data_IF_606172838565
#
_entry.id   IF_606172838565
#
_cell.length_a   1.000
_cell.length_b   1.000
_cell.length_c   1.000
_cell.angle_alpha   90.00
_cell.angle_beta   90.00
_cell.angle_gamma   90.00
#
_symmetry.space_group_name_H-M   'P 1'
#
loop_
_entity.id
_entity.type
_entity.pdbx_description
1 polymer ?
#
# COMPACT_ATOMS: atom_id res chain seq x y z
N UNK A 1 -6.69 33.32 22.89
CA UNK A 1 -7.55 33.63 21.36
C UNK A 1 -7.16 34.62 20.51
N UNK A 2 -6.89 34.45 19.62
CA UNK A 2 -6.69 35.31 18.19
C UNK A 2 -8.22 36.33 17.88
N UNK A 3 -8.21 37.32 17.70
CA UNK A 3 -8.51 38.74 17.65
C UNK A 3 -8.41 39.50 16.19
N UNK A 4 -9.03 39.89 15.70
CA UNK A 4 -9.12 40.43 13.78
C UNK A 4 -7.82 41.55 14.42
N UNK A 5 -6.93 41.81 13.78
CA UNK A 5 -5.97 42.61 14.04
C UNK A 5 -4.49 42.01 14.52
N UNK A 6 -4.67 40.77 15.22
CA UNK A 6 -3.03 40.36 15.47
C UNK A 6 -2.39 39.61 14.64
N UNK A 7 -0.82 40.15 15.10
CA UNK A 7 0.20 39.23 14.39
C UNK A 7 0.13 37.86 14.69
N UNK A 8 0.22 37.27 13.89
CA UNK A 8 0.24 35.44 13.83
C UNK A 8 1.89 35.56 12.97
N UNK A 9 2.78 34.87 13.67
CA UNK A 9 4.18 33.63 12.69
C UNK A 9 3.41 32.64 12.65
N UNK A 10 3.68 32.13 11.22
CA UNK A 10 3.28 30.76 11.24
C UNK A 10 4.14 30.00 10.59
N UNK A 11 5.01 29.15 10.81
CA UNK A 11 5.42 28.00 10.85
C UNK A 11 4.91 26.60 10.38
N UNK A 12 5.84 26.19 9.27
CA UNK A 12 5.34 24.67 8.68
C UNK A 12 6.45 23.82 9.31
N UNK A 13 5.67 22.41 9.98
CA UNK A 13 6.67 21.90 10.29
C UNK A 13 7.15 20.78 8.81
N UNK A 14 8.42 21.38 8.39
CA UNK A 14 9.43 21.26 7.64
C UNK A 14 10.04 19.70 7.07
N UNK A 15 9.92 18.88 8.41
CA UNK A 15 9.57 17.68 8.25
C UNK A 15 8.82 17.03 7.86
N UNK A 16 7.28 17.11 8.76
CA UNK A 16 6.23 16.37 8.15
C UNK A 16 5.90 16.66 6.39
N UNK A 17 5.79 17.92 6.27
CA UNK A 17 6.13 18.76 4.99
C UNK A 17 6.61 17.96 4.35
N UNK A 18 8.11 17.27 3.85
CA UNK A 18 8.68 16.85 3.16
C UNK A 18 8.26 15.29 3.16
N UNK A 19 7.45 14.88 4.13
CA UNK A 19 7.07 13.19 4.06
C UNK A 19 5.65 13.68 3.33
N UNK A 20 4.37 14.70 3.20
CA UNK A 20 3.65 14.51 2.53
C UNK A 20 3.90 15.09 0.98
N UNK A 21 4.93 15.79 0.89
CA UNK A 21 5.53 15.93 -0.22
C UNK A 21 5.95 14.67 -0.96
N UNK A 22 6.51 13.95 -0.71
CA UNK A 22 7.08 12.19 -1.18
C UNK A 22 5.58 11.70 -1.23
N UNK A 23 4.97 11.53 -0.58
CA UNK A 23 3.37 10.69 -0.34
C UNK A 23 3.03 11.44 -1.81
N UNK A 24 2.57 12.40 -2.04
CA UNK A 24 1.87 13.38 -2.67
C UNK A 24 2.66 13.02 -4.25
N UNK A 25 3.58 13.34 -4.20
CA UNK A 25 4.80 13.22 -5.35
C UNK A 25 4.76 11.57 -6.39
N UNK A 26 4.71 10.70 -4.95
CA UNK A 26 4.54 9.21 -5.67
C UNK A 26 2.76 9.17 -6.17
N UNK A 27 1.90 9.57 -5.68
CA UNK A 27 0.38 9.43 -6.32
C UNK A 27 0.13 9.87 -7.78
N UNK A 28 1.09 10.86 -7.67
CA UNK A 28 1.27 11.47 -9.72
C UNK A 28 1.45 10.13 -10.25
N UNK A 29 3.06 9.53 -9.98
CA UNK A 29 3.73 7.99 -10.33
C UNK A 29 2.59 7.29 -10.36
N UNK A 30 1.89 7.31 -9.23
CA UNK A 30 0.96 5.52 -9.06
C UNK A 30 -0.16 5.50 -10.27
N UNK A 31 -1.02 7.10 -10.18
CA UNK A 31 -2.05 6.92 -11.05
C UNK A 31 -1.40 6.76 -12.73
N UNK A 32 -0.36 7.58 -12.96
CA UNK A 32 -0.03 7.29 -14.73
C UNK A 32 0.21 5.39 -14.61
N UNK A 33 1.12 4.84 -13.44
CA UNK A 33 1.73 3.24 -13.73
C UNK A 33 0.44 2.59 -13.88
N UNK A 34 -0.82 3.02 -12.68
CA UNK A 34 -2.15 2.54 -12.88
C UNK A 34 -2.77 2.38 -14.32
N UNK A 35 -2.91 3.53 -14.72
CA UNK A 35 -3.51 3.62 -16.24
C UNK A 35 -2.66 3.02 -17.40
N UNK A 36 -1.56 3.17 -16.96
CA UNK A 36 -0.67 1.86 -18.14
C UNK A 36 -0.65 0.40 -18.06
N UNK A 37 -1.06 0.11 -16.54
CA UNK A 37 -1.16 -1.63 -16.51
C UNK A 37 -2.63 -1.88 -16.77
N UNK A 38 -3.17 -1.21 -16.23
CA UNK A 38 -4.56 -1.75 -16.23
C UNK A 38 -5.80 -1.09 -17.19
N UNK A 39 -5.31 -0.27 -17.66
CA UNK A 39 -5.92 1.05 -18.93
C UNK A 39 -6.34 2.67 -18.80
N UNK A 40 -6.69 3.10 -19.77
CA UNK A 40 -7.02 4.58 -19.78
C UNK A 40 -8.69 5.23 -18.89
N UNK A 41 -9.12 3.73 -18.80
CA UNK A 41 -10.41 4.29 -18.15
C UNK A 41 -9.87 4.40 -16.24
N UNK A 42 -9.21 4.40 -15.96
CA UNK A 42 -8.40 4.50 -14.44
C UNK A 42 -8.58 6.11 -14.16
N UNK A 43 -9.34 6.38 -13.28
CA UNK A 43 -9.49 8.04 -13.11
C UNK A 43 -8.99 7.76 -11.79
N UNK A 44 -8.91 8.99 -10.98
CA UNK A 44 -8.95 9.52 -9.92
C UNK A 44 -9.96 9.53 -9.52
N UNK A 45 -11.26 8.88 -8.38
CA UNK A 45 -11.98 9.17 -7.47
C UNK A 45 -12.12 9.71 -6.53
N UNK A 46 -10.55 9.81 -5.32
CA UNK A 46 -10.66 10.46 -4.33
C UNK A 46 -8.86 10.57 -4.31
N UNK A 47 -8.23 10.88 -3.61
CA UNK A 47 -6.79 10.75 -2.72
C UNK A 47 -6.55 11.38 -1.40
N UNK A 48 -5.95 11.04 -0.49
CA UNK A 48 -5.61 11.24 0.87
C UNK A 48 -4.18 11.44 0.84
N UNK A 49 -3.09 11.93 1.26
CA UNK A 49 -1.83 12.42 1.16
C UNK A 49 -1.27 12.76 2.88
N UNK A 50 -0.64 12.26 3.77
CA UNK A 50 0.03 12.97 4.82
C UNK A 50 1.54 12.44 5.07
N UNK A 51 1.77 12.34 5.97
CA UNK A 51 3.75 12.15 6.65
C UNK A 51 4.01 10.72 6.41
N UNK A 52 2.50 9.76 6.94
CA UNK A 52 2.44 8.43 6.83
C UNK A 52 2.21 7.17 6.13
N UNK A 53 1.60 8.02 4.57
CA UNK A 53 1.02 7.39 3.90
C UNK A 53 0.35 8.28 2.83
N UNK A 54 0.23 7.39 1.55
CA UNK A 54 -0.54 7.88 0.50
C UNK A 54 -1.39 6.79 0.42
N UNK A 55 -2.93 7.63 0.07
CA UNK A 55 -4.25 6.48 -0.17
C UNK A 55 -4.89 7.18 -1.98
N UNK A 56 -4.64 6.33 -2.54
CA UNK A 56 -5.33 6.48 -3.72
C UNK A 56 -6.98 5.96 -4.31
N UNK A 57 -7.71 6.49 -4.88
CA UNK A 57 -8.88 5.80 -5.13
C UNK A 57 -9.25 5.94 -6.41
N UNK A 58 -9.59 5.00 -7.07
CA UNK A 58 -9.71 4.97 -8.28
C UNK A 58 -11.00 4.20 -9.20
N UNK A 59 -11.42 4.21 -10.37
CA UNK A 59 -11.98 3.54 -10.99
C UNK A 59 -12.21 1.93 -11.75
N UNK A 60 -11.88 1.31 -11.36
CA UNK A 60 -11.55 -0.25 -11.59
C UNK A 60 -12.57 -0.81 -11.50
N UNK A 61 -12.87 -2.39 -11.96
CA UNK A 61 -13.80 -3.20 -11.79
C UNK A 61 -13.58 -3.95 -11.20
N UNK A 62 -12.46 -4.84 -11.23
CA UNK A 62 -11.98 -6.04 -10.71
C UNK A 62 -10.63 -5.97 -9.06
N UNK A 63 -10.66 -6.49 -8.21
CA UNK A 63 -9.43 -6.46 -7.44
C UNK A 63 -7.96 -6.83 -8.72
N UNK A 64 -6.70 -6.34 -8.26
CA UNK A 64 -5.93 -6.68 -9.09
C UNK A 64 -5.49 -7.34 -8.58
N UNK A 65 -4.83 -8.23 -9.83
CA UNK A 65 -4.03 -9.79 -9.07
C UNK A 65 -2.79 -8.87 -9.04
N UNK A 66 -1.80 -10.30 -8.26
CA UNK A 66 -0.31 -10.19 -7.30
C UNK A 66 0.46 -9.39 -8.22
N UNK A 67 0.34 -9.78 -9.97
CA UNK A 67 1.72 -9.73 -10.84
C UNK A 67 1.20 -7.79 -11.30
N UNK A 68 0.03 -7.78 -11.51
CA UNK A 68 -0.41 -6.10 -11.50
C UNK A 68 -0.02 -5.08 -10.71
N UNK A 69 -0.15 -5.82 -9.69
CA UNK A 69 0.28 -4.70 -8.46
C UNK A 69 2.04 -4.46 -8.32
N UNK A 70 2.38 -6.00 -8.53
CA UNK A 70 4.16 -5.68 -8.31
C UNK A 70 4.58 -4.96 -9.83
N UNK A 71 3.70 -5.16 -11.30
CA UNK A 71 3.96 -4.23 -11.95
C UNK A 71 3.76 -3.04 -11.82
N UNK A 72 2.59 -1.94 -11.04
CA UNK A 72 2.54 -1.03 -10.86
C UNK A 72 3.82 -0.75 -9.57
N UNK A 73 3.53 -0.98 -8.70
CA UNK A 73 5.06 -0.85 -7.96
C UNK A 73 6.16 -0.84 -8.37
N UNK A 74 6.80 -1.34 -8.93
CA UNK A 74 8.04 -1.47 -9.90
C UNK A 74 8.24 0.07 -11.08
N UNK A 75 7.04 0.26 -11.88
CA UNK A 75 6.74 1.20 -12.60
C UNK A 75 7.16 2.74 -11.62
N UNK A 76 6.31 2.62 -10.89
CA UNK A 76 6.24 3.51 -9.85
C UNK A 76 8.19 4.05 -9.07
N UNK A 77 8.91 2.84 -8.69
CA UNK A 77 10.22 2.67 -8.22
C UNK A 77 11.02 3.27 -9.37
N UNK A 78 10.94 2.65 -10.72
CA UNK A 78 12.24 2.67 -11.61
C UNK A 78 11.93 4.17 -12.30
N UNK A 79 10.42 5.07 -11.76
CA UNK A 79 10.47 6.66 -12.39
C UNK A 79 11.36 7.19 -11.00
N UNK A 80 11.29 6.48 -9.77
CA UNK A 80 12.07 6.96 -8.77
C UNK A 80 13.38 7.00 -8.81
N UNK A 81 13.98 5.96 -9.61
CA UNK A 81 14.95 5.70 -9.95
C UNK A 81 15.81 6.79 -11.13
N UNK A 82 14.71 6.64 -11.42
CA UNK A 82 15.29 8.19 -12.98
C UNK A 82 15.78 9.22 -12.63
N UNK A 83 15.39 9.68 -11.58
CA UNK A 83 15.59 10.89 -11.07
C UNK A 83 15.04 12.20 -11.21
N UNK A 84 13.74 12.00 -12.14
CA UNK A 84 13.22 12.72 -13.10
C UNK A 84 12.81 14.40 -12.12
N UNK A 85 13.81 15.19 -12.86
CA UNK A 85 13.08 16.59 -11.94
C UNK A 85 11.39 17.05 -12.11
N UNK A 86 11.06 17.29 -10.89
CA UNK A 86 9.66 17.75 -11.00
C UNK A 86 9.16 19.54 -10.96
N UNK A 87 8.50 19.51 -12.06
CA UNK A 87 8.55 21.21 -12.38
C UNK A 87 6.74 21.47 -12.70
N UNK A 88 6.79 22.63 -12.00
CA UNK A 88 5.77 23.23 -11.13
C UNK A 88 5.55 24.69 -12.39
N UNK A 89 4.48 24.46 -13.45
CA UNK A 89 4.07 25.97 -13.98
C UNK A 89 2.91 26.20 -13.62
N UNK A 90 2.99 27.93 -14.18
CA UNK A 90 1.71 27.98 -13.77
C UNK A 90 0.94 29.08 -15.19
N UNK A 91 0.08 28.63 -15.60
CA UNK A 91 -0.36 28.88 -16.79
C UNK A 91 -1.70 28.93 -16.78
N UNK A 92 -2.62 29.26 -17.92
CA UNK A 92 -4.19 29.73 -18.34
C UNK A 92 -4.51 28.30 -18.66
N UNK A 93 -5.54 27.91 -18.19
CA UNK A 93 -6.53 26.50 -18.68
C UNK A 93 -6.25 26.23 -19.77
N UNK A 94 -6.64 26.91 -20.81
CA UNK A 94 -6.27 26.31 -22.16
C UNK A 94 -4.60 26.31 -22.91
N UNK A 95 -3.63 26.71 -21.93
CA UNK A 95 -2.57 26.21 -22.04
C UNK A 95 -2.42 24.86 -21.44
N UNK A 96 -2.98 24.92 -20.37
CA UNK A 96 -1.98 23.70 -19.84
C UNK A 96 -2.74 22.31 -20.39
N UNK A 97 -3.75 22.77 -21.04
CA UNK A 97 -4.79 21.56 -21.83
C UNK A 97 -4.00 21.09 -22.75
N UNK A 98 -3.66 22.24 -23.50
CA UNK A 98 -2.49 22.10 -24.88
C UNK A 98 -1.33 21.42 -24.55
N UNK A 99 -1.04 21.56 -23.28
CA UNK A 99 0.32 20.48 -22.79
C UNK A 99 -0.37 19.22 -22.72
N UNK A 100 -1.24 18.55 -22.83
CA UNK A 100 -1.61 17.36 -22.58
C UNK A 100 -1.86 16.78 -21.07
N UNK A 101 -1.63 17.86 -20.14
CA UNK A 101 -1.59 17.43 -18.81
C UNK A 101 -3.43 17.18 -18.60
N UNK A 102 -3.42 16.00 -17.87
CA UNK A 102 -4.66 15.25 -17.12
C UNK A 102 -4.90 16.30 -16.04
N UNK A 103 -6.18 16.57 -15.89
CA UNK A 103 -7.46 17.17 -15.36
C UNK A 103 -8.36 16.84 -14.75
N UNK A 104 -8.18 16.63 -12.94
CA UNK A 104 -9.08 16.00 -12.53
C UNK A 104 -10.53 16.39 -12.88
N UNK A 105 -11.27 15.07 -13.41
CA UNK A 105 -12.92 14.90 -13.71
C UNK A 105 -13.77 15.76 -12.68
N UNK A 106 -14.77 16.87 -12.82
CA UNK A 106 -15.71 17.23 -12.05
C UNK A 106 -15.17 19.27 -11.47
N UNK A 107 -13.89 19.43 -11.69
CA UNK A 107 -13.26 19.94 -10.43
C UNK A 107 -13.50 22.12 -11.27
N UNK A 108 -14.04 22.75 -10.96
CA UNK A 108 -14.05 23.93 -11.63
C UNK A 108 -12.74 24.72 -11.33
N UNK A 109 -12.00 25.37 -12.61
CA UNK A 109 -11.04 25.67 -12.39
C UNK A 109 -10.45 27.30 -12.22
N UNK A 110 -10.07 28.07 -12.04
CA UNK A 110 -10.02 29.43 -12.31
C UNK A 110 -9.36 29.58 -13.62
N UNK A 111 -9.18 31.11 -13.55
CA UNK A 111 -8.67 31.47 -14.98
C UNK A 111 -6.83 30.57 -15.22
N UNK A 112 -6.35 30.67 -14.41
CA UNK A 112 -5.09 29.91 -14.26
C UNK A 112 -5.14 29.09 -13.49
N UNK A 113 -3.82 27.54 -13.64
CA UNK A 113 -3.76 26.31 -13.25
C UNK A 113 -2.25 25.97 -13.06
N UNK A 114 -1.35 25.41 -11.83
CA UNK A 114 -0.48 25.14 -11.98
C UNK A 114 -0.93 23.57 -12.51
N UNK A 115 0.04 23.32 -13.18
CA UNK A 115 0.80 22.31 -13.94
C UNK A 115 1.82 21.61 -13.03
N UNK A 116 1.62 20.39 -12.95
CA UNK A 116 2.96 19.47 -12.31
C UNK A 116 3.27 18.32 -13.04
N UNK A 117 4.51 18.63 -12.96
CA UNK A 117 5.02 17.68 -14.82
C UNK A 117 6.81 16.51 -14.26
N UNK A 118 6.26 15.76 -13.91
CA UNK A 118 7.41 14.89 -14.32
C UNK A 118 8.57 13.92 -15.23
N UNK A 119 8.82 14.96 -15.93
CA UNK A 119 9.34 14.89 -17.29
C UNK A 119 7.74 14.34 -18.75
N UNK A 120 8.27 13.56 -19.12
CA UNK A 120 7.22 12.68 -20.11
C UNK A 120 6.39 11.90 -19.55
N UNK A 121 6.28 11.46 -18.43
CA UNK A 121 5.52 10.63 -17.76
C UNK A 121 4.53 10.99 -17.20
N UNK A 122 4.42 12.08 -16.42
CA UNK A 122 3.43 12.33 -15.55
C UNK A 122 3.14 14.10 -15.78
N UNK A 123 2.16 14.67 -15.92
CA UNK A 123 1.88 15.65 -16.36
C UNK A 123 0.56 16.38 -15.76
N UNK A 124 0.33 16.51 -14.92
CA UNK A 124 -1.31 16.96 -13.95
C UNK A 124 -1.30 18.14 -13.42
N UNK A 125 -2.77 18.77 -13.59
CA UNK A 125 -3.64 20.27 -12.70
C UNK A 125 -3.22 19.35 -11.40
N UNK A 126 -2.24 20.05 -10.56
CA UNK A 126 -2.26 20.16 -9.30
C UNK A 126 -1.71 21.35 -8.45
N UNK A 127 -2.85 21.37 -7.41
CA UNK A 127 -2.22 22.73 -6.70
C UNK A 127 -1.61 22.96 -5.54
N UNK A 128 -0.95 21.01 -5.24
CA UNK A 128 -0.15 20.93 -4.01
C UNK A 128 0.84 20.69 -3.73
N UNK A 129 1.62 20.03 -2.82
CA UNK A 129 3.41 20.16 -2.45
C UNK A 129 3.98 18.93 -2.67
N UNK A 130 4.70 19.03 -3.71
CA UNK A 130 6.16 18.36 -4.37
C UNK A 130 7.42 18.02 -3.91
N UNK A 131 8.07 17.34 -4.27
CA UNK A 131 9.11 16.71 -4.41
C UNK A 131 9.96 18.01 -5.40
N UNK A 132 11.02 17.94 -5.29
CA UNK A 132 12.08 18.38 -6.43
C UNK A 132 12.25 17.59 -7.50
N UNK A 133 12.99 16.42 -7.56
CA UNK A 133 13.08 15.15 -7.88
C UNK A 133 12.22 13.96 -7.26
N UNK A 134 11.78 13.36 -8.66
CA UNK A 134 11.49 12.05 -7.84
C UNK A 134 12.41 10.85 -7.30
N UNK A 135 13.67 11.04 -7.42
CA UNK A 135 14.32 10.65 -6.18
C UNK A 135 14.65 10.90 -4.96
N UNK A 136 13.65 11.94 -4.99
CA UNK A 136 13.76 11.90 -3.27
C UNK A 136 12.85 11.65 -2.54
N UNK A 137 11.70 11.04 -3.04
CA UNK A 137 10.97 10.18 -2.63
C UNK A 137 11.50 8.81 -2.06
N UNK A 138 12.88 8.15 -2.59
CA UNK A 138 13.51 6.78 -2.30
C UNK A 138 12.91 6.18 -2.38
N UNK A 139 11.90 5.50 -1.93
CA UNK A 139 11.34 4.24 -2.28
C UNK A 139 9.48 4.40 -2.43
N UNK A 140 8.78 3.28 -2.63
CA UNK A 140 7.23 3.14 -2.94
C UNK A 140 6.93 1.78 -3.11
N UNK A 141 5.95 1.31 -2.16
CA UNK A 141 5.36 -0.01 -1.61
C UNK A 141 3.83 -0.06 -1.25
N UNK A 142 3.25 -0.43 -2.11
CA UNK A 142 1.69 -0.83 -2.04
C UNK A 142 1.76 -1.80 -0.94
N UNK A 143 0.69 -1.39 -0.12
CA UNK A 143 0.68 -2.08 1.39
C UNK A 143 -0.58 -2.72 1.45
N UNK A 144 -1.50 -2.19 0.49
CA UNK A 144 -3.00 -2.84 0.14
C UNK A 144 -3.22 -2.41 -1.25
N UNK A 145 -4.73 -3.12 -1.64
CA UNK A 145 -5.34 -2.78 -2.72
C UNK A 145 -6.43 -3.87 -1.99
N UNK A 146 -7.96 -3.05 -2.20
CA UNK A 146 -9.12 -3.08 -1.70
C UNK A 146 -10.37 -2.27 -2.44
N UNK A 147 -11.47 -3.26 -2.64
CA UNK A 147 -12.78 -2.66 -2.82
C UNK A 147 -12.91 -1.36 -1.99
N UNK A 148 -13.76 -0.37 -2.47
CA UNK A 148 -14.70 0.48 -1.51
C UNK A 148 -16.04 0.88 -1.67
N UNK A 149 -16.07 0.61 -3.18
CA UNK A 149 -17.47 1.03 -3.28
C UNK A 149 -17.33 0.52 -4.95
N UNK A 150 -19.19 0.11 -5.83
CA UNK A 150 -18.98 -0.66 -6.88
C UNK A 150 -18.31 0.32 -8.22
N UNK A 151 -16.90 -0.32 -8.49
CA UNK A 151 -16.03 -0.05 -9.55
C UNK A 151 -15.32 0.94 -8.74
N UNK A 152 -15.22 1.23 -7.69
CA UNK A 152 -14.05 1.99 -6.93
C UNK A 152 -13.22 0.85 -6.30
N UNK A 153 -11.75 1.03 -6.57
CA UNK A 153 -10.55 0.40 -5.98
C UNK A 153 -9.81 1.36 -5.32
N UNK A 154 -9.36 1.00 -3.96
CA UNK A 154 -8.15 1.87 -3.37
C UNK A 154 -6.94 1.17 -3.11
N UNK A 155 -5.95 1.99 -3.05
CA UNK A 155 -4.43 1.74 -2.89
C UNK A 155 -3.97 2.27 -1.76
N UNK A 156 -3.76 1.95 -0.61
CA UNK A 156 -2.88 2.28 0.15
C UNK A 156 -1.12 2.02 -0.08
N UNK A 157 -0.03 2.91 0.33
CA UNK A 157 1.11 3.20 0.10
C UNK A 157 1.93 3.88 0.38
N UNK A 158 3.19 3.51 0.81
CA UNK A 158 4.04 4.03 1.75
C UNK A 158 5.32 4.40 1.00
N UNK A 159 6.18 5.52 1.77
CA UNK A 159 6.75 6.03 0.41
C UNK A 159 8.36 6.23 1.74
N UNK A 160 9.63 6.31 1.16
CA UNK A 160 10.47 6.52 1.88
C UNK A 160 11.18 5.67 3.02
N UNK A 161 11.14 6.75 4.37
CA UNK A 161 11.56 5.86 5.58
C UNK A 161 10.58 4.84 6.09
N UNK A 162 9.44 5.37 5.62
CA UNK A 162 8.09 4.53 5.96
C UNK A 162 8.11 3.05 5.42
N UNK A 163 8.58 3.15 4.40
CA UNK A 163 8.98 1.65 3.82
C UNK A 163 10.20 1.05 4.25
N UNK A 164 10.63 1.46 4.80
CA UNK A 164 12.04 0.95 5.46
C UNK A 164 11.33 0.67 6.72
N UNK A 165 10.27 1.02 7.52
CA UNK A 165 10.19 1.10 8.67
C UNK A 165 9.01 -0.43 8.40
N UNK A 166 8.52 -0.27 7.57
CA UNK A 166 7.24 -1.58 7.45
C UNK A 166 8.51 -2.95 6.82
N UNK A 167 9.25 -2.81 6.07
CA UNK A 167 10.30 -3.99 6.41
C UNK A 167 10.96 -4.49 6.94
N UNK A 168 11.42 -3.84 8.35
CA UNK A 168 12.35 -4.17 9.27
C UNK A 168 11.35 -4.64 10.23
N UNK A 169 9.57 -3.81 10.39
CA UNK A 169 8.50 -4.80 10.58
C UNK A 169 7.89 -6.22 10.76
N UNK A 170 8.05 -6.18 9.12
CA UNK A 170 7.90 -7.31 8.57
C UNK A 170 9.19 -8.69 9.10
N UNK A 171 10.04 -8.27 9.21
CA UNK A 171 11.51 -9.03 9.40
C UNK A 171 11.52 -9.24 10.63
N UNK A 172 10.85 -8.28 12.01
CA UNK A 172 10.89 -8.28 13.02
C UNK A 172 9.94 -9.64 13.34
N UNK A 173 8.87 -9.81 12.82
CA UNK A 173 7.79 -10.37 13.12
C UNK A 173 8.04 -11.33 12.33
N UNK A 174 8.76 -12.27 11.13
CA UNK A 174 9.46 -13.31 11.34
C UNK A 174 10.25 -14.27 11.44
N UNK A 175 11.07 -12.76 11.88
CA UNK A 175 11.73 -13.50 13.20
C UNK A 175 11.53 -14.19 14.41
N UNK A 176 10.54 -13.43 14.79
CA UNK A 176 9.54 -13.73 16.51
C UNK A 176 8.49 -15.38 15.58
N UNK A 177 7.93 -15.50 14.70
CA UNK A 177 7.72 -16.45 13.89
C UNK A 177 8.39 -17.69 14.13
N UNK A 178 9.81 -17.22 13.61
CA UNK A 178 10.95 -18.37 13.01
C UNK A 178 11.14 -18.69 14.52
N UNK A 179 11.32 -17.94 15.55
CA UNK A 179 12.09 -18.32 17.09
C UNK A 179 10.66 -19.33 18.09
N UNK A 180 9.85 -19.02 17.94
CA UNK A 180 8.30 -19.19 18.30
C UNK A 180 8.33 -20.96 17.87
N UNK A 181 8.43 -21.57 16.32
CA UNK A 181 8.82 -22.58 15.84
C UNK A 181 9.91 -23.27 15.90
N UNK A 182 10.64 -22.60 16.91
CA UNK A 182 12.52 -23.10 17.37
C UNK A 182 13.04 -23.69 15.78
N UNK A 183 12.65 -22.59 14.49
CA UNK A 183 13.41 -22.81 13.48
C UNK A 183 14.10 -21.37 12.86
N UNK A 184 14.69 -21.30 11.75
CA UNK A 184 15.05 -20.15 11.39
C UNK A 184 14.24 -19.26 10.14
N UNK A 185 14.11 -18.26 9.59
CA UNK A 185 13.48 -17.99 8.70
C UNK A 185 13.57 -18.83 7.41
N UNK A 186 14.35 -19.45 7.05
CA UNK A 186 14.88 -20.03 5.80
C UNK A 186 14.13 -21.32 6.11
N UNK A 187 13.69 -22.05 7.49
CA UNK A 187 13.69 -23.32 7.77
C UNK A 187 11.87 -23.45 8.66
N UNK A 188 11.23 -22.14 8.55
CA UNK A 188 9.94 -21.80 8.88
C UNK A 188 9.14 -22.65 8.36
N UNK A 189 8.76 -22.86 6.96
CA UNK A 189 7.71 -23.40 6.48
C UNK A 189 7.81 -24.60 6.75
N UNK A 190 8.83 -24.97 6.21
CA UNK A 190 9.15 -26.80 6.32
C UNK A 190 8.68 -27.24 8.32
N UNK A 191 9.33 -26.49 9.34
CA UNK A 191 9.14 -26.72 10.53
C UNK A 191 6.89 -26.52 10.69
N UNK A 192 6.47 -25.93 10.26
CA UNK A 192 5.31 -25.62 10.15
C UNK A 192 4.82 -27.05 9.63
N UNK A 193 4.99 -27.35 8.62
CA UNK A 193 3.87 -28.53 7.88
C UNK A 193 4.43 -29.52 8.90
N UNK A 194 6.24 -30.12 9.17
CA UNK A 194 5.99 -30.87 10.03
C UNK A 194 5.68 -30.86 11.50
N UNK A 195 4.93 -30.20 12.26
CA UNK A 195 4.43 -30.05 13.25
C UNK A 195 2.88 -30.18 12.66
N UNK A 196 2.33 -29.68 11.62
CA UNK A 196 0.68 -29.85 11.31
C UNK A 196 0.96 -31.38 11.11
N UNK A 197 1.62 -32.09 10.30
CA UNK A 197 1.70 -33.37 10.04
C UNK A 197 1.87 -34.43 11.40
N UNK A 198 2.60 -33.82 12.66
CA UNK A 198 2.94 -34.06 13.73
C UNK A 198 1.54 -34.32 14.67
N UNK A 199 0.78 -33.30 14.56
CA UNK A 199 -0.96 -32.95 15.81
C UNK A 199 -1.77 -33.85 14.77
N UNK A 200 -1.67 -33.96 13.43
CA UNK A 200 -2.24 -34.62 12.83
C UNK A 200 -1.99 -36.09 13.03
N UNK A 201 -0.97 -37.27 13.23
CA UNK A 201 -0.82 -38.38 13.52
C UNK A 201 -1.16 -38.59 14.93
N UNK A 202 -1.02 -37.19 15.83
CA UNK A 202 -1.27 -37.38 17.56
C UNK A 202 -2.78 -37.72 17.48
N UNK A 203 -3.19 -36.55 17.05
CA UNK A 203 -4.46 -36.61 17.17
C UNK A 203 -5.18 -37.94 17.39
N UNK A 204 -5.04 -38.79 15.87
CA UNK A 204 -5.55 -39.72 15.13
C UNK A 204 -5.18 -40.66 16.30
N UNK A 205 -3.79 -40.99 16.95
CA UNK A 205 -3.61 -42.10 17.64
C UNK A 205 -4.30 -41.87 18.72
N UNK A 206 -4.66 -40.45 19.30
CA UNK A 206 -5.31 -40.29 20.81
C UNK A 206 -6.71 -40.62 20.76
N UNK A 207 -7.32 -40.56 19.43
CA UNK A 207 -8.81 -41.04 19.09
C UNK A 207 -8.95 -42.49 19.06
N UNK A 208 -7.61 -43.07 18.42
CA UNK A 208 -7.54 -44.65 18.65
C UNK A 208 -7.55 -44.88 19.99
N UNK A 209 -6.93 -44.42 20.96
CA UNK A 209 -6.43 -44.93 22.00
C UNK A 209 -7.95 -44.82 23.49
N UNK A 210 -8.72 -43.95 23.40
CA UNK A 210 -9.95 -43.19 23.57
C UNK A 210 -10.63 -44.22 23.20
N UNK A 211 -10.70 -44.75 21.74
CA UNK A 211 -12.12 -45.79 21.66
C UNK A 211 -11.37 -46.98 22.28
N UNK A 212 -10.20 -47.69 22.12
CA UNK A 212 -9.90 -48.98 22.80
C UNK A 212 -10.25 -48.83 24.59
N UNK A 213 -9.60 -47.85 24.91
CA UNK A 213 -10.20 -47.67 26.51
C UNK A 213 -11.17 -47.70 26.97
N UNK A 214 -12.12 -47.24 25.91
CA UNK A 214 -13.64 -47.23 26.50
C UNK A 214 -14.70 -48.57 25.73
N UNK A 215 -13.91 -49.38 24.86
CA UNK A 215 -13.99 -50.45 24.42
C UNK A 215 -13.54 -51.38 25.88
N UNK A 216 -12.57 -51.36 26.46
CA UNK A 216 -12.23 -52.24 28.05
C UNK A 216 -13.09 -51.83 29.18
N UNK A 217 -12.97 -50.69 29.16
CA UNK A 217 -14.31 -49.81 30.32
C UNK A 217 -15.67 -50.81 30.13
N UNK A 218 -16.15 -50.92 28.68
CA UNK A 218 -17.50 -51.39 28.71
C UNK A 218 -17.25 -52.92 28.77
N UNK A 219 -16.17 -53.30 28.43
CA UNK A 219 -15.79 -54.90 28.89
C UNK A 219 -15.76 -55.33 30.43
N UNK A 220 -15.05 -54.70 30.76
CA UNK A 220 -15.18 -54.95 32.25
C UNK A 220 -16.03 -54.73 33.04
N UNK A 221 -17.53 -53.55 32.68
CA UNK A 221 -18.87 -53.28 33.12
C UNK A 221 -19.70 -54.47 32.45
N UNK A 222 -19.22 -55.50 31.26
CA UNK A 222 -20.51 -56.48 31.06
C UNK A 222 -20.23 -57.89 31.74
N UNK A 223 -18.44 -57.83 32.21
CA UNK A 223 -18.24 -58.99 32.76
C UNK A 223 -18.37 -58.78 34.90
N UNK A 224 -18.76 -57.78 34.55
CA UNK A 224 -19.48 -57.36 36.35
C UNK A 224 -21.26 -57.91 36.42
N UNK A 225 -21.35 -58.13 35.50
CA UNK A 225 -23.51 -58.66 35.16
C UNK A 225 -23.80 -59.97 35.14
N UNK A 226 -22.77 -61.11 35.09
CA UNK A 226 -22.85 -62.14 35.39
C UNK A 226 -22.45 -62.33 36.54
#
# INVERSE_FOLDING_TARGET
>A
MMKTGDEADLSVDAALRAKTCKNHSATHLLQKALREVLGTHVEQAGSYQDGERTRFDFSHFAAMTPEELEKVEKIVNDKIAEAIPVRTDVMTVDEAKKTGAMALFGEKYGETVRVVSMGDFSKEFCGGTHVKNTSEIAAFKIISENGVAAGVRRIEALTGDNVFAYYRNLEKELLEAAKAAKATPATLTEKIEHMQAEIKALTSENESLKSKAAKEALGDVMDQID
#
